data_IF_465956189658
#
_entry.id   IF_465956189658
#
_cell.length_a   1.000
_cell.length_b   1.000
_cell.length_c   1.000
_cell.angle_alpha   90.00
_cell.angle_beta   90.00
_cell.angle_gamma   90.00
#
_symmetry.space_group_name_H-M   'P 1'
#
loop_
_entity.id
_entity.type
_entity.pdbx_description
1 polymer ?
#
# COMPACT_ATOMS: atom_id res chain seq x y z
N UNK A 1 -4.94 -2.99 -4.71
CA UNK A 1 -4.23 -1.80 -5.71
C UNK A 1 -3.54 -0.25 -4.75
N UNK A 2 -4.85 0.35 -3.98
CA UNK A 2 -4.06 1.62 -4.27
C UNK A 2 -3.95 1.65 -2.42
N UNK A 3 -3.34 0.63 -2.14
CA UNK A 3 -3.02 0.17 -0.51
C UNK A 3 -1.56 0.93 -0.22
N UNK A 4 -0.97 2.04 0.61
CA UNK A 4 0.29 2.03 0.74
C UNK A 4 1.23 0.83 1.73
N UNK A 5 0.20 0.27 2.37
CA UNK A 5 0.62 -0.75 3.60
C UNK A 5 0.21 -2.26 3.06
N UNK A 6 0.65 -2.86 3.43
CA UNK A 6 0.31 -4.45 3.81
C UNK A 6 -0.36 -4.79 5.17
N UNK A 7 -1.11 -6.05 5.44
CA UNK A 7 -1.54 -6.16 6.80
C UNK A 7 -0.64 -7.24 6.95
N UNK A 8 0.09 -6.64 8.35
CA UNK A 8 1.02 -7.87 9.05
C UNK A 8 0.45 -8.23 10.36
N UNK A 9 0.46 -9.71 10.71
CA UNK A 9 -0.57 -10.49 11.82
C UNK A 9 -0.28 -11.50 11.35
N UNK A 10 -0.26 -12.55 12.85
CA UNK A 10 -0.71 -14.16 12.21
C UNK A 10 -1.93 -14.72 12.09
N UNK A 11 -1.85 -15.46 10.80
CA UNK A 11 -3.25 -15.92 10.52
C UNK A 11 -3.11 -17.48 11.01
N UNK A 12 -4.29 -17.15 11.12
CA UNK A 12 -4.90 -18.50 11.61
C UNK A 12 -6.12 -19.09 10.22
N UNK A 13 -5.05 -20.45 9.93
CA UNK A 13 -5.46 -21.00 8.94
C UNK A 13 -6.59 -22.12 9.25
N UNK A 14 -6.72 -22.34 10.70
CA UNK A 14 -7.74 -23.59 11.08
C UNK A 14 -9.01 -23.32 10.68
N UNK A 15 -9.38 -22.04 10.41
CA UNK A 15 -10.64 -21.69 9.91
C UNK A 15 -11.13 -21.83 8.74
N UNK A 16 -9.79 -21.55 7.80
CA UNK A 16 -9.96 -21.75 5.99
C UNK A 16 -10.12 -22.91 5.91
N UNK A 17 -11.39 -22.72 4.42
CA UNK A 17 -11.70 -24.20 4.22
C UNK A 17 -12.82 -24.88 5.05
N UNK A 18 -13.29 -24.34 5.94
CA UNK A 18 -13.68 -25.21 6.90
C UNK A 18 -15.66 -25.12 6.17
N UNK A 19 -16.58 -25.79 6.47
CA UNK A 19 -17.65 -25.74 6.17
C UNK A 19 -18.59 -24.91 6.20
N UNK A 20 -19.20 -23.76 5.44
CA UNK A 20 -19.50 -22.68 5.59
C UNK A 20 -19.21 -21.60 5.16
N UNK A 21 -19.31 -20.50 5.39
CA UNK A 21 -19.19 -18.95 5.10
C UNK A 21 -17.74 -18.82 5.11
N UNK A 22 -16.60 -18.41 3.50
CA UNK A 22 -15.62 -18.28 3.73
C UNK A 22 -15.78 -17.45 5.09
N UNK A 23 -14.09 -17.52 5.99
CA UNK A 23 -13.84 -17.11 6.94
C UNK A 23 -12.38 -17.14 7.05
N UNK A 24 -11.75 -16.31 7.27
CA UNK A 24 -10.53 -15.98 7.86
C UNK A 24 -9.96 -15.17 9.22
N UNK A 25 -9.19 -15.69 10.11
CA UNK A 25 -8.74 -15.34 11.00
C UNK A 25 -7.17 -15.02 11.43
N UNK A 26 -7.27 -13.57 11.99
CA UNK A 26 -5.59 -12.78 12.58
C UNK A 26 -5.85 -12.88 13.57
N UNK A 27 -4.88 -13.30 14.65
CA UNK A 27 -4.42 -12.91 15.95
C UNK A 27 -3.38 -12.53 16.47
N UNK A 28 -3.17 -12.37 17.61
CA UNK A 28 -2.13 -11.36 17.51
C UNK A 28 -1.88 -9.97 17.49
N UNK A 29 -0.77 -9.19 17.80
CA UNK A 29 -0.63 -7.73 17.26
C UNK A 29 -0.63 -7.34 16.03
N UNK A 30 -1.69 -6.83 15.40
CA UNK A 30 -1.63 -6.47 14.19
C UNK A 30 -1.10 -5.18 13.61
N UNK A 31 -0.21 -5.30 12.65
CA UNK A 31 0.64 -4.33 12.30
C UNK A 31 0.66 -3.35 11.04
N UNK A 32 0.58 -2.87 10.28
CA UNK A 32 0.48 -2.02 8.67
C UNK A 32 2.19 -2.38 8.46
N UNK A 33 2.69 -3.70 7.69
CA UNK A 33 3.65 -3.33 7.02
C UNK A 33 4.08 -2.60 5.91
N UNK A 34 5.28 -1.61 6.16
CA UNK A 34 5.32 -0.51 4.95
C UNK A 34 6.87 -1.46 4.33
N UNK A 35 7.09 -1.74 3.19
CA UNK A 35 8.22 -2.06 2.68
C UNK A 35 9.00 -0.96 2.06
N UNK A 36 10.50 -1.25 2.03
CA UNK A 36 11.12 -0.19 1.29
C UNK A 36 10.40 0.54 0.26
N UNK A 37 10.80 2.23 -0.42
CA UNK A 37 10.18 3.29 -1.15
C UNK A 37 10.43 2.06 -2.38
N UNK A 38 11.56 1.65 -2.96
CA UNK A 38 11.62 0.79 -4.49
C UNK A 38 11.83 -0.45 -4.05
N UNK A 39 11.39 -1.43 -5.06
CA UNK A 39 10.98 -2.93 -4.99
C UNK A 39 12.56 -3.15 -5.00
N UNK A 40 12.68 -4.54 -3.90
CA UNK A 40 14.41 -5.05 -4.22
C UNK A 40 14.35 -5.20 -5.63
N UNK A 41 16.01 -5.19 -5.62
CA UNK A 41 15.89 -6.02 -7.37
C UNK A 41 15.17 -7.44 -8.25
N UNK A 42 14.90 -7.44 -8.84
CA UNK A 42 14.10 -8.39 -9.31
C UNK A 42 12.56 -8.67 -9.07
N UNK A 43 12.31 -8.11 -7.77
CA UNK A 43 11.00 -8.21 -6.93
C UNK A 43 9.67 -7.25 -7.92
N UNK A 44 8.63 -7.84 -7.68
CA UNK A 44 7.65 -6.95 -8.35
C UNK A 44 7.40 -5.63 -7.46
N UNK A 45 7.12 -4.49 -7.57
CA UNK A 45 6.59 -3.82 -6.84
C UNK A 45 5.06 -3.83 -6.23
N UNK A 46 4.56 -3.68 -5.15
CA UNK A 46 3.51 -3.91 -4.12
C UNK A 46 3.33 -2.62 -3.42
N UNK A 47 1.87 -2.69 -3.17
CA UNK A 47 1.62 -1.55 -2.22
C UNK A 47 1.94 -0.06 -2.42
N UNK A 48 2.74 0.89 -1.94
CA UNK A 48 3.24 1.73 -1.94
C UNK A 48 4.29 2.06 -3.03
N UNK A 49 4.99 1.21 -3.48
CA UNK A 49 5.57 1.01 -4.20
C UNK A 49 5.24 1.15 -5.70
N UNK A 50 4.09 1.02 -5.94
CA UNK A 50 3.20 1.00 -7.29
C UNK A 50 3.46 2.59 -7.68
N UNK A 51 3.36 3.68 -6.80
CA UNK A 51 3.38 5.00 -6.84
C UNK A 51 4.61 5.38 -7.50
N UNK A 52 5.72 4.58 -6.82
CA UNK A 52 7.23 5.11 -6.86
C UNK A 52 7.97 4.76 -8.53
N UNK A 53 7.87 3.30 -8.37
CA UNK A 53 8.93 3.00 -9.67
C UNK A 53 9.28 2.91 -10.02
N UNK A 54 8.09 3.30 -11.43
CA UNK A 54 7.72 3.47 -12.60
C UNK A 54 6.68 4.10 -12.89
N UNK A 55 6.69 5.61 -12.51
CA UNK A 55 5.07 6.34 -12.76
C UNK A 55 5.20 6.65 -14.13
N UNK A 56 5.67 5.86 -15.16
CA UNK A 56 4.85 6.05 -16.82
C UNK A 56 4.00 5.16 -16.91
N UNK A 57 4.91 3.48 -16.43
CA UNK A 57 3.85 2.76 -16.59
C UNK A 57 2.90 2.29 -15.71
N UNK A 58 2.48 3.39 -14.90
CA UNK A 58 1.79 2.82 -13.22
C UNK A 58 0.69 2.23 -13.39
N UNK A 59 0.15 2.48 -14.38
CA UNK A 59 -1.73 1.83 -14.56
C UNK A 59 -1.68 0.54 -15.18
N UNK A 60 -0.29 -0.05 -15.97
CA UNK A 60 0.06 -1.66 -16.22
C UNK A 60 0.70 -2.14 -14.97
N UNK A 61 1.49 -1.10 -14.29
CA UNK A 61 2.37 -2.05 -13.56
C UNK A 61 1.38 -2.50 -12.26
N UNK A 62 0.38 -1.43 -11.85
CA UNK A 62 -0.65 -1.77 -11.27
C UNK A 62 -1.73 -3.17 -11.54
N UNK A 63 -2.14 -3.00 -12.87
CA UNK A 63 -2.68 -4.13 -13.37
C UNK A 63 -2.09 -5.73 -13.08
N UNK A 64 -1.02 -5.47 -13.66
CA UNK A 64 -0.01 -6.71 -13.70
C UNK A 64 0.23 -7.33 -12.30
N UNK A 65 0.37 -6.19 -11.26
CA UNK A 65 0.16 -6.76 -9.54
C UNK A 65 -0.80 -7.07 -9.18
N UNK A 66 -2.16 -7.14 -9.93
CA UNK A 66 -3.56 -7.57 -9.58
C UNK A 66 -3.70 -8.62 -10.62
N UNK A 67 -3.48 -9.34 -11.52
CA UNK A 67 -3.98 -10.17 -12.08
C UNK A 67 -3.27 -11.50 -11.93
N UNK A 68 -3.80 -12.40 -11.93
CA UNK A 68 -3.39 -13.69 -11.42
C UNK A 68 -3.28 -14.34 -13.17
N UNK A 69 -2.22 -15.06 -13.30
CA UNK A 69 -1.70 -16.16 -14.52
C UNK A 69 -3.01 -16.71 -15.44
N UNK A 70 -4.00 -16.85 -14.88
CA UNK A 70 -5.73 -17.36 -15.15
C UNK A 70 -6.52 -16.80 -14.94
N UNK A 71 -6.61 -15.45 -15.11
CA UNK A 71 -7.99 -14.12 -15.40
C UNK A 71 -7.14 -13.09 -15.46
N UNK A 72 -7.03 -12.79 -17.16
CA UNK A 72 -6.74 -11.71 -17.25
C UNK A 72 -8.07 -10.64 -17.44
N UNK A 73 -9.54 -11.24 -17.31
CA UNK A 73 -11.14 -11.09 -17.60
C UNK A 73 -11.20 -10.26 -16.60
N UNK A 74 -11.02 -9.11 -16.32
CA UNK A 74 -12.16 -7.82 -15.39
C UNK A 74 -11.44 -7.11 -15.08
N UNK A 75 -10.39 -6.49 -14.74
CA UNK A 75 -9.85 -5.46 -14.52
C UNK A 75 -9.75 -4.62 -15.52
N UNK A 76 -10.92 -2.98 -14.88
CA UNK A 76 -11.24 -2.30 -15.89
C UNK A 76 -10.13 -1.12 -16.21
N UNK A 77 -9.34 -1.14 -16.90
CA UNK A 77 -8.23 0.30 -16.78
C UNK A 77 -8.67 1.45 -16.53
N UNK A 78 -9.44 1.50 -17.52
CA UNK A 78 -10.33 3.32 -17.29
C UNK A 78 -10.88 3.81 -15.47
N UNK A 79 -11.29 2.46 -14.97
CA UNK A 79 -11.53 2.57 -13.69
C UNK A 79 -10.64 2.43 -12.80
N UNK A 80 -9.26 2.10 -13.30
CA UNK A 80 -7.77 2.11 -12.31
C UNK A 80 -7.33 3.78 -12.42
N UNK A 81 -7.51 3.97 -13.56
CA UNK A 81 -7.02 5.04 -14.28
C UNK A 81 -7.85 6.51 -13.21
N UNK A 82 -9.22 6.48 -13.07
CA UNK A 82 -9.89 7.13 -12.85
C UNK A 82 -9.57 7.31 -11.05
N UNK A 83 -9.35 6.17 -10.59
CA UNK A 83 -9.20 6.03 -9.17
C UNK A 83 -7.96 6.82 -8.71
N UNK A 84 -6.65 6.11 -9.59
CA UNK A 84 -5.56 6.60 -9.69
C UNK A 84 -5.49 8.46 -9.45
N UNK A 85 -6.16 8.98 -10.60
CA UNK A 85 -6.25 10.07 -10.75
C UNK A 85 -6.75 11.17 -9.40
N UNK A 86 -8.31 10.70 -8.98
CA UNK A 86 -8.51 11.18 -7.86
C UNK A 86 -7.98 10.86 -6.63
N UNK A 87 -7.14 9.95 -6.69
CA UNK A 87 -6.02 9.83 -5.30
C UNK A 87 -4.99 10.85 -5.97
N UNK A 88 -4.39 10.86 -6.60
CA UNK A 88 -3.29 12.02 -6.92
C UNK A 88 -3.92 13.63 -6.71
N UNK A 89 -5.11 13.48 -7.35
CA UNK A 89 -6.01 14.51 -6.92
C UNK A 89 -6.23 15.46 -5.14
N UNK A 90 -6.80 14.38 -4.10
CA UNK A 90 -7.36 14.49 -3.39
C UNK A 90 -6.30 13.65 -1.85
N UNK A 91 -6.04 13.05 -2.35
CA UNK A 91 -4.84 12.08 -1.06
C UNK A 91 -3.35 12.58 -0.74
N UNK A 92 -3.32 13.40 0.23
CA UNK A 92 -2.73 14.12 1.15
C UNK A 92 -1.35 12.94 0.85
N UNK A 93 -1.59 11.49 1.67
CA UNK A 93 -0.43 10.51 1.54
C UNK A 93 0.22 10.76 0.13
N UNK A 94 -0.50 9.88 -0.82
CA UNK A 94 -0.35 9.96 -2.31
C UNK A 94 0.82 11.02 -3.05
N UNK A 95 0.61 12.41 -2.52
CA UNK A 95 1.06 13.66 -2.67
C UNK A 95 2.58 13.11 -2.18
N UNK A 96 2.22 13.01 -1.09
CA UNK A 96 3.92 12.90 0.00
C UNK A 96 5.02 11.38 -0.96
N UNK A 97 3.97 10.57 -1.14
CA UNK A 97 4.70 9.29 -2.04
C UNK A 97 5.75 9.62 -3.29
N UNK A 98 4.55 10.85 -3.77
CA UNK A 98 5.03 11.55 -5.62
C UNK A 98 5.96 12.27 -4.91
N UNK A 99 6.28 12.73 -3.49
CA UNK A 99 7.46 13.78 -3.87
C UNK A 99 8.59 13.09 -3.30
N UNK A 100 8.13 11.42 -2.75
CA UNK A 100 9.61 10.85 -2.22
C UNK A 100 9.66 9.91 -3.37
N UNK A 101 9.09 9.91 -4.30
CA UNK A 101 9.46 9.92 -5.60
C UNK A 101 10.89 10.23 -6.50
N UNK A 102 10.08 11.93 -7.14
CA UNK A 102 11.12 12.67 -7.35
C UNK A 102 11.98 13.01 -6.61
N UNK A 103 12.33 12.82 -5.29
CA UNK A 103 13.36 12.91 -4.96
C UNK A 103 14.10 11.74 -4.76
N UNK A 104 13.95 10.19 -5.30
CA UNK A 104 14.30 9.35 -5.06
C UNK A 104 15.01 9.19 -6.60
N UNK A 105 14.62 9.98 -7.50
CA UNK A 105 14.82 10.16 -9.28
C UNK A 105 16.16 11.08 -8.98
N UNK A 106 16.10 11.98 -8.15
CA UNK A 106 17.31 13.37 -8.27
C UNK A 106 18.27 12.98 -7.15
N UNK A 107 17.94 12.51 -6.27
CA UNK A 107 19.18 12.06 -5.37
C UNK A 107 19.95 10.72 -5.84
N UNK A 108 20.71 11.21 -6.55
CA UNK A 108 22.09 10.92 -7.02
C UNK A 108 23.03 9.17 -6.19
N UNK A 109 22.11 8.08 -5.41
CA UNK A 109 22.53 7.51 -4.36
C UNK A 109 22.71 7.87 -3.40
N UNK A 110 22.06 9.22 -2.99
CA UNK A 110 21.73 8.89 -1.32
C UNK A 110 20.60 8.56 -0.82
N UNK A 111 20.64 7.91 0.60
CA UNK A 111 19.88 6.97 0.91
C UNK A 111 17.89 8.43 1.21
N UNK A 112 17.26 7.85 0.70
CA UNK A 112 15.79 8.68 0.81
C UNK A 112 14.76 8.05 1.78
N UNK A 113 14.27 8.78 2.87
CA UNK A 113 13.43 8.30 4.05
C UNK A 113 12.01 9.06 3.92
N UNK A 114 10.94 8.62 3.75
CA UNK A 114 9.67 9.33 3.68
C UNK A 114 9.47 8.55 5.49
N UNK A 115 9.39 10.10 6.22
CA UNK A 115 8.83 9.67 7.43
C UNK A 115 7.37 10.50 7.75
N UNK A 116 6.49 9.99 8.26
CA UNK A 116 5.14 10.60 8.28
C UNK A 116 5.18 10.93 9.60
N UNK A 117 5.30 12.15 9.98
CA UNK A 117 5.31 12.63 11.66
C UNK A 117 3.71 13.14 11.89
N UNK A 118 3.15 12.12 12.92
CA UNK A 118 1.92 12.63 13.43
C UNK A 118 2.69 13.41 14.97
N UNK A 119 1.92 14.89 14.93
CA UNK A 119 1.91 15.25 16.53
C UNK A 119 0.98 14.63 16.88
N UNK A 120 1.45 13.91 18.07
CA UNK A 120 0.56 13.37 19.03
C UNK A 120 0.43 13.43 20.11
N UNK A 121 -0.62 14.35 20.43
CA UNK A 121 -1.13 14.74 21.47
C UNK A 121 -2.20 14.31 21.95
N UNK A 122 -2.21 12.86 21.79
CA UNK A 122 -3.18 11.37 22.62
C UNK A 122 -2.31 10.52 22.34
N UNK A 123 -2.32 9.32 22.81
CA UNK A 123 -1.82 8.04 22.44
C UNK A 123 -2.53 7.17 21.15
N UNK A 124 -2.30 6.82 20.04
CA UNK A 124 -3.34 6.51 19.27
C UNK A 124 -2.90 5.36 19.11
N UNK A 125 -2.49 4.61 20.84
CA UNK A 125 -2.51 3.13 20.48
C UNK A 125 -3.57 2.57 22.03
N UNK A 126 -3.62 3.62 22.75
CA UNK A 126 -4.42 3.30 23.77
C UNK A 126 -5.96 4.28 23.94
N UNK A 127 -7.13 3.68 24.90
CA UNK A 127 -8.19 4.48 25.36
C UNK A 127 -7.38 5.75 25.74
N UNK A 128 -7.87 6.88 24.80
CA UNK A 128 -7.75 8.34 25.37
C UNK A 128 -8.64 8.09 26.09
N UNK A 129 -8.81 9.22 27.73
CA UNK A 129 -10.01 9.54 27.95
C UNK A 129 -10.48 10.81 27.69
N UNK A 130 -12.13 10.67 27.38
CA UNK A 130 -12.79 11.62 26.53
C UNK A 130 -12.55 12.84 27.16
N UNK A 131 -12.71 13.34 26.15
CA UNK A 131 -12.54 15.12 25.92
C UNK A 131 -13.81 15.78 25.87
N UNK A 132 -13.97 17.20 27.23
CA UNK A 132 -14.97 17.82 27.23
C UNK A 132 -15.05 18.71 25.85
#
# INVERSE_FOLDING_TARGET
MFSFTSMGGKVDHTVTGTPGPFSFKIGGQNYHLIGSLLPLDGVKPKFAQLYIYDTENEVRNMMSAFSTAQNDDGLNSQIVLKLKDMLDQYNPFVKSVRMAADQVRSSHGCDVQLRLLRKRYKDGRMYNLPST
#
